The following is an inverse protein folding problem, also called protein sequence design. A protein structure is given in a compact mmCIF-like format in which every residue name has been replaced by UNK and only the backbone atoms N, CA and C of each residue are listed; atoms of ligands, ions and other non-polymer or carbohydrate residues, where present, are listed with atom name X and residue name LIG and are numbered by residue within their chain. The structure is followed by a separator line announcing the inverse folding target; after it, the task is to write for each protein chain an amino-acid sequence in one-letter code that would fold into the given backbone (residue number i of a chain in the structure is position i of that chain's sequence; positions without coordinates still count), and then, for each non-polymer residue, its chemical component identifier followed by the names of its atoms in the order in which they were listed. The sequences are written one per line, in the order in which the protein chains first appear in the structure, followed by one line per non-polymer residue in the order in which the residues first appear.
data_IF_449779123384
#
_entry.id   IF_449779123384
#
_cell.length_a   1.000
_cell.length_b   1.000
_cell.length_c   1.000
_cell.angle_alpha   90.00
_cell.angle_beta   90.00
_cell.angle_gamma   90.00
#
_symmetry.space_group_name_H-M   'P 1'
#
loop_
_entity.id
_entity.type
_entity.pdbx_description
1 polymer ?
#
# COMPACT_ATOMS: atom_id res chain seq x y z
N UNK A 1 -12.01 -44.75 24.17
CA UNK A 1 -11.70 -43.33 24.74
C UNK A 1 -10.33 -42.86 24.55
N UNK A 2 -9.90 -42.29 23.06
CA UNK A 2 -8.02 -41.83 23.17
C UNK A 2 -7.84 -40.43 24.43
N UNK A 3 -7.30 -40.60 25.38
CA UNK A 3 -7.58 -39.10 26.20
C UNK A 3 -6.12 -38.67 25.95
N UNK A 4 -6.66 -37.26 24.90
CA UNK A 4 -5.68 -36.40 24.14
C UNK A 4 -4.47 -35.81 25.88
N UNK A 5 -3.67 -35.95 25.70
CA UNK A 5 -2.36 -35.01 26.40
C UNK A 5 -2.63 -33.64 26.44
N UNK A 6 -3.31 -33.20 27.05
CA UNK A 6 -3.14 -31.27 26.85
C UNK A 6 -1.80 -30.92 26.75
N UNK A 7 -0.92 -31.35 27.12
CA UNK A 7 0.61 -31.19 26.71
C UNK A 7 0.89 -31.30 24.73
N UNK A 8 0.20 -32.56 24.01
CA UNK A 8 0.14 -32.34 22.96
C UNK A 8 -0.58 -31.60 22.55
N UNK A 9 -2.23 -31.60 22.72
CA UNK A 9 -2.83 -29.98 22.19
C UNK A 9 -1.78 -28.89 22.48
N UNK A 10 -1.32 -28.49 23.31
CA UNK A 10 -0.48 -27.02 23.31
C UNK A 10 0.50 -27.14 22.48
N UNK A 11 1.29 -27.82 22.13
CA UNK A 11 2.34 -28.03 21.21
C UNK A 11 1.84 -27.70 19.88
N UNK A 12 0.25 -28.39 19.31
CA UNK A 12 -0.52 -28.38 17.93
C UNK A 12 -0.43 -27.13 17.68
N UNK A 13 -1.00 -26.33 18.88
CA UNK A 13 -1.20 -25.38 18.72
C UNK A 13 -0.60 -23.71 18.64
N UNK A 14 0.39 -24.27 19.12
CA UNK A 14 1.60 -23.54 19.38
C UNK A 14 2.21 -24.16 17.54
N UNK A 15 2.40 -24.65 17.13
CA UNK A 15 3.04 -24.99 15.96
C UNK A 15 1.47 -24.20 14.89
N UNK A 16 0.63 -24.66 14.67
CA UNK A 16 -0.29 -24.03 13.78
C UNK A 16 -0.27 -23.02 14.32
N UNK A 17 0.02 -22.07 15.02
CA UNK A 17 0.09 -20.46 15.27
C UNK A 17 1.15 -19.61 14.49
N UNK A 18 2.47 -20.40 14.72
CA UNK A 18 3.64 -20.15 13.75
C UNK A 18 3.63 -20.49 12.73
N UNK A 19 2.96 -21.36 12.62
CA UNK A 19 2.94 -21.46 10.87
C UNK A 19 2.04 -20.83 9.85
N UNK A 20 0.48 -20.14 10.42
CA UNK A 20 -0.36 -19.18 10.53
C UNK A 20 0.65 -17.78 10.24
N UNK A 21 1.51 -17.31 11.55
CA UNK A 21 1.90 -16.08 11.60
C UNK A 21 3.20 -15.96 10.32
N UNK A 22 3.55 -17.61 9.51
CA UNK A 22 4.89 -17.50 8.60
C UNK A 22 4.53 -17.31 7.62
N UNK A 23 3.12 -17.59 7.46
CA UNK A 23 1.97 -17.69 6.24
C UNK A 23 1.78 -16.28 5.55
N UNK A 24 2.13 -15.42 6.30
CA UNK A 24 1.67 -13.89 6.43
C UNK A 24 2.64 -13.52 5.02
N UNK A 25 4.08 -13.72 5.47
CA UNK A 25 5.15 -13.50 4.16
C UNK A 25 5.37 -13.88 3.35
N UNK A 26 4.68 -15.01 2.42
CA UNK A 26 4.36 -14.82 1.44
C UNK A 26 3.49 -14.92 0.40
N UNK A 27 3.17 -13.32 0.10
CA UNK A 27 2.39 -12.74 -0.49
C UNK A 27 2.27 -13.55 -2.06
N UNK A 28 1.44 -14.28 -3.12
CA UNK A 28 1.80 -15.34 -3.99
C UNK A 28 1.32 -14.25 -5.26
N UNK A 29 0.97 -12.77 -5.00
CA UNK A 29 0.62 -11.74 -5.36
C UNK A 29 1.39 -10.63 -5.66
N UNK A 30 2.48 -10.55 -4.49
CA UNK A 30 3.47 -9.79 -4.69
C UNK A 30 4.84 -9.80 -6.22
N UNK A 31 4.13 -8.39 -6.84
CA UNK A 31 5.19 -8.45 -8.32
C UNK A 31 6.34 -8.64 -8.40
N UNK A 32 6.81 -8.76 -9.17
CA UNK A 32 8.34 -9.29 -9.40
C UNK A 32 9.54 -8.38 -8.86
N UNK A 33 9.81 -7.87 -7.89
CA UNK A 33 10.83 -7.24 -7.20
C UNK A 33 12.36 -7.08 -7.97
N UNK A 34 12.29 -6.68 -9.21
CA UNK A 34 13.27 -6.44 -10.60
C UNK A 34 14.56 -6.03 -9.05
N UNK A 35 15.74 -5.63 -10.02
CA UNK A 35 17.07 -5.09 -9.33
C UNK A 35 16.63 -3.72 -8.67
N UNK A 36 16.88 -3.72 -7.60
CA UNK A 36 16.89 -2.35 -6.76
C UNK A 36 16.93 -0.92 -7.32
N UNK A 37 16.31 -0.56 -7.81
CA UNK A 37 17.08 1.22 -8.75
C UNK A 37 17.35 2.01 -7.49
N UNK A 38 18.28 2.58 -7.53
CA UNK A 38 18.96 3.31 -6.84
C UNK A 38 17.93 4.44 -6.81
N UNK A 39 17.18 4.72 -6.09
CA UNK A 39 16.22 6.41 -5.91
C UNK A 39 16.93 7.17 -5.06
N UNK A 40 17.39 8.35 -5.78
CA UNK A 40 18.45 9.20 -4.93
C UNK A 40 17.29 9.84 -3.57
N UNK A 41 17.74 10.67 -2.88
CA UNK A 41 16.86 11.03 -1.85
C UNK A 41 15.69 12.34 -2.51
N UNK A 42 14.75 12.19 -2.14
CA UNK A 42 13.59 12.75 -2.27
C UNK A 42 13.97 14.74 -1.72
N UNK A 43 14.24 15.18 -3.01
CA UNK A 43 13.97 16.86 -3.13
C UNK A 43 12.65 17.60 -3.56
N UNK A 44 12.07 17.72 -2.02
CA UNK A 44 10.91 18.78 -1.89
C UNK A 44 11.35 20.61 -1.74
N UNK A 45 10.44 21.09 -2.17
CA UNK A 45 11.06 22.58 -2.73
C UNK A 45 9.42 23.18 -1.64
N UNK A 46 9.91 24.24 -1.11
CA UNK A 46 8.78 25.68 -0.68
C UNK A 46 7.67 25.64 -1.80
N UNK A 47 6.59 25.64 -1.50
CA UNK A 47 5.37 25.46 -2.22
C UNK A 47 4.90 27.84 -2.45
N UNK A 48 6.33 27.77 -3.24
CA UNK A 48 5.93 29.15 -3.33
C UNK A 48 5.28 29.61 -4.80
N UNK A 49 5.41 28.51 -5.86
CA UNK A 49 5.22 28.47 -7.35
C UNK A 49 4.25 27.35 -7.38
N UNK A 50 3.57 27.19 -8.77
CA UNK A 50 2.58 26.59 -8.49
C UNK A 50 3.46 25.46 -10.11
N UNK A 51 4.70 25.36 -10.21
CA UNK A 51 5.64 24.64 -10.21
C UNK A 51 6.50 23.87 -9.19
N UNK A 52 6.57 24.79 -7.97
CA UNK A 52 7.58 24.00 -6.64
C UNK A 52 6.00 22.66 -5.93
N UNK A 53 4.49 23.38 -6.25
CA UNK A 53 3.69 22.23 -6.16
C UNK A 53 3.58 21.14 -6.82
N UNK A 54 3.65 20.86 -8.14
CA UNK A 54 4.04 20.08 -9.07
C UNK A 54 4.78 18.99 -9.16
N UNK A 55 5.68 19.98 -8.80
CA UNK A 55 7.35 19.37 -8.40
C UNK A 55 6.96 18.31 -7.42
N UNK A 56 6.87 18.57 -6.01
CA UNK A 56 6.24 18.14 -4.87
C UNK A 56 5.51 16.81 -5.25
N UNK A 57 4.14 16.93 -5.92
CA UNK A 57 3.19 16.05 -6.11
C UNK A 57 3.65 14.96 -6.82
N UNK A 58 5.02 15.23 -8.14
CA UNK A 58 5.44 13.90 -8.52
C UNK A 58 6.50 13.29 -7.91
N UNK A 59 7.27 14.18 -7.03
CA UNK A 59 8.26 13.35 -5.95
C UNK A 59 7.70 12.43 -5.23
N UNK A 60 6.59 13.23 -3.97
CA UNK A 60 5.54 11.73 -3.64
C UNK A 60 5.02 11.02 -4.05
N UNK A 61 4.63 11.36 -5.72
CA UNK A 61 4.04 9.89 -6.41
C UNK A 61 5.14 8.74 -6.07
N UNK A 62 6.03 9.67 -6.66
CA UNK A 62 7.34 8.40 -7.18
C UNK A 62 8.42 8.12 -5.52
N UNK A 63 8.06 8.37 -4.82
CA UNK A 63 8.58 8.05 -3.47
C UNK A 63 7.69 7.40 -2.47
N UNK A 64 6.44 7.13 -3.25
CA UNK A 64 5.41 6.72 -2.66
C UNK A 64 4.57 7.33 -1.03
N UNK A 65 5.30 8.55 -1.10
CA UNK A 65 4.80 9.41 -0.02
C UNK A 65 3.92 10.05 0.52
N UNK A 66 2.77 9.36 0.70
CA UNK A 66 1.34 10.06 1.00
C UNK A 66 1.20 11.11 1.68
N UNK A 67 2.00 11.24 3.08
CA UNK A 67 1.72 12.72 3.83
C UNK A 67 2.45 14.11 2.91
N UNK A 68 3.68 13.93 2.26
CA UNK A 68 4.18 14.55 1.37
C UNK A 68 3.13 15.18 0.48
N UNK A 69 2.69 13.63 -0.31
CA UNK A 69 1.65 14.29 -1.37
C UNK A 69 0.39 14.80 -1.03
N UNK A 70 -0.16 14.50 -0.17
CA UNK A 70 -1.64 15.26 0.71
C UNK A 70 -1.50 16.41 1.24
N UNK A 71 0.05 16.99 1.55
CA UNK A 71 0.44 18.25 2.22
C UNK A 71 0.59 18.87 0.92
N UNK A 72 0.53 18.78 -0.33
CA UNK A 72 0.21 19.47 -1.42
C UNK A 72 -1.18 19.80 -2.01
N UNK A 73 -2.16 19.10 -1.29
CA UNK A 73 -3.37 19.04 -1.65
C UNK A 73 -4.02 20.53 -0.60
N UNK A 74 -5.22 21.61 -0.91
CA UNK A 74 -6.24 21.90 -0.16
C UNK A 74 -6.82 21.08 0.79
N UNK A 75 -6.72 21.12 1.72
CA UNK A 75 -7.71 20.33 2.94
C UNK A 75 -8.96 20.27 2.08
N UNK A 76 -9.81 21.15 1.39
CA UNK A 76 -10.88 21.14 0.30
C UNK A 76 -10.88 20.56 -0.63
N UNK A 77 -9.52 19.86 -1.21
CA UNK A 77 -9.58 19.44 -2.14
C UNK A 77 -10.43 18.03 -2.79
N UNK A 78 -11.37 18.22 -3.82
CA UNK A 78 -12.44 17.44 -3.90
C UNK A 78 -12.05 16.54 -5.02
N UNK A 79 -11.71 14.88 -5.16
CA UNK A 79 -10.95 14.31 -5.80
C UNK A 79 -12.46 13.87 -7.49
N UNK A 80 -12.06 14.35 -8.46
CA UNK A 80 -13.29 14.04 -9.52
C UNK A 80 -12.83 12.86 -10.26
N UNK A 81 -13.55 11.40 -10.50
CA UNK A 81 -13.29 10.71 -11.19
C UNK A 81 -13.92 11.16 -12.26
N UNK A 82 -12.47 10.54 -13.87
CA UNK A 82 -12.84 11.16 -15.19
C UNK A 82 -14.59 9.84 -15.20
N UNK A 83 -15.22 10.31 -15.86
CA UNK A 83 -16.98 9.51 -16.39
C UNK A 83 -16.48 8.25 -17.21
N UNK A 84 -15.03 8.51 -17.83
CA UNK A 84 -14.60 7.22 -18.44
C UNK A 84 -14.41 5.88 -17.53
N UNK A 85 -13.21 6.41 -16.32
CA UNK A 85 -12.94 5.75 -16.01
C UNK A 85 -13.98 5.05 -15.05
N UNK A 86 -15.13 5.43 -14.68
CA UNK A 86 -16.58 5.00 -14.23
C UNK A 86 -17.23 3.74 -15.00
N UNK A 87 -16.68 3.84 -16.42
CA UNK A 87 -17.26 3.46 -17.42
C UNK A 87 -16.77 2.15 -18.06
N UNK A 88 -15.75 1.64 -17.61
CA UNK A 88 -14.65 0.61 -17.79
C UNK A 88 -15.09 -0.27 -17.48
N UNK A 89 -15.75 -1.45 -18.29
CA UNK A 89 -16.15 -2.73 -18.28
C UNK A 89 -15.12 -3.85 -17.80
N UNK A 90 -13.94 -2.86 -17.93
CA UNK A 90 -12.68 -4.35 -17.81
C UNK A 90 -11.80 -3.69 -16.16
N UNK A 91 -12.20 -2.62 -16.22
CA UNK A 91 -11.84 -1.76 -14.48
C UNK A 91 -12.81 -1.14 -13.96
N UNK A 92 -13.78 -1.59 -13.30
CA UNK A 92 -15.03 -1.37 -12.51
C UNK A 92 -13.91 -0.81 -10.92
N UNK A 93 -14.16 0.53 -10.96
CA UNK A 93 -13.85 1.57 -9.76
C UNK A 93 -14.51 0.73 -8.59
N UNK A 94 -13.93 0.42 -7.97
CA UNK A 94 -14.47 -0.05 -6.21
C UNK A 94 -15.19 1.40 -6.21
N UNK A 95 -16.68 1.16 -4.93
CA UNK A 95 -17.38 1.91 -4.14
C UNK A 95 -17.05 3.04 -3.35
N UNK A 96 -15.73 1.94 -2.64
CA UNK A 96 -14.92 2.03 -1.95
C UNK A 96 -13.32 1.66 -1.78
N UNK A 97 -12.20 2.11 -1.17
CA UNK A 97 -10.61 1.58 -1.03
C UNK A 97 -10.90 1.25 0.34
N UNK A 98 -11.30 -0.05 0.35
CA UNK A 98 -10.67 -0.64 2.20
C UNK A 98 -9.12 -0.60 1.99
#
# INVERSE_FOLDING_TARGET
MTVFSTRRLAVFVLLAALALALSGCWNPFAPDEGDPVEIPPADYHERLTAEDVIHNLKTAYVYKNADEYLDCLSEDFIFFPSPADLQDPTNDMPDEWY
#
